data_IF_637815193377
#
_entry.id   IF_637815193377
#
_cell.length_a   1.000
_cell.length_b   1.000
_cell.length_c   1.000
_cell.angle_alpha   90.00
_cell.angle_beta   90.00
_cell.angle_gamma   90.00
#
_symmetry.space_group_name_H-M   'P 1'
#
loop_
_entity.id
_entity.type
_entity.pdbx_description
1 polymer ?
#
# COMPACT_ATOMS: atom_id res chain seq x y z
N UNK A 1 14.63 3.06 -14.11
CA UNK A 1 13.77 3.82 -13.49
C UNK A 1 14.14 5.25 -12.61
N UNK A 2 13.71 6.23 -13.54
CA UNK A 2 13.98 7.29 -12.50
C UNK A 2 13.10 7.78 -11.36
N UNK A 3 13.51 8.50 -10.32
CA UNK A 3 12.83 9.27 -9.30
C UNK A 3 11.28 9.58 -9.66
N UNK A 4 10.74 9.41 -10.83
CA UNK A 4 9.51 10.40 -11.22
C UNK A 4 8.71 9.11 -11.48
N UNK A 5 9.22 8.18 -12.06
CA UNK A 5 8.50 6.57 -12.43
C UNK A 5 8.35 5.90 -11.76
N UNK A 6 9.66 6.02 -9.96
CA UNK A 6 8.91 5.48 -9.08
C UNK A 6 7.64 5.45 -8.06
N UNK A 7 7.76 7.09 -7.85
CA UNK A 7 6.66 7.92 -7.48
C UNK A 7 4.98 7.38 -8.27
N UNK A 8 5.49 7.34 -9.55
CA UNK A 8 4.29 6.83 -10.56
C UNK A 8 3.85 5.44 -10.18
N UNK A 9 4.85 4.73 -10.37
CA UNK A 9 4.09 3.10 -9.94
C UNK A 9 3.58 2.95 -8.42
N UNK A 10 4.70 3.42 -7.39
CA UNK A 10 3.95 3.65 -6.26
C UNK A 10 2.67 4.20 -6.06
N UNK A 11 2.12 5.16 -6.79
CA UNK A 11 0.60 6.00 -6.66
C UNK A 11 -0.09 5.02 -7.32
N UNK A 12 -0.01 4.28 -8.82
CA UNK A 12 -0.63 3.42 -9.15
C UNK A 12 -1.22 2.19 -8.37
N UNK A 13 0.15 1.57 -7.91
CA UNK A 13 0.14 0.34 -6.67
C UNK A 13 -1.23 0.34 -5.35
N UNK A 14 -1.10 2.02 -5.25
CA UNK A 14 -1.66 2.35 -4.04
C UNK A 14 -2.80 2.44 -4.18
N UNK A 15 -3.44 3.24 -5.31
CA UNK A 15 -4.66 3.28 -5.57
C UNK A 15 -5.27 1.78 -5.67
N UNK A 16 -4.44 1.40 -6.78
CA UNK A 16 -5.08 -0.12 -7.01
C UNK A 16 -5.33 -1.11 -5.91
N UNK A 17 -4.08 -0.91 -5.28
CA UNK A 17 -4.48 -1.76 -3.57
C UNK A 17 -5.39 -1.09 -2.95
N UNK A 18 -5.86 -0.08 -2.73
CA UNK A 18 -6.88 0.96 -2.24
C UNK A 18 -8.24 -0.20 -2.58
N UNK A 19 -8.49 0.21 -3.53
CA UNK A 19 -9.43 -0.19 -4.55
C UNK A 19 -9.45 -1.33 -3.99
N UNK A 20 -8.79 -2.33 -4.37
CA UNK A 20 -9.06 -3.65 -3.86
C UNK A 20 -9.51 -4.12 -2.73
N UNK A 21 -9.12 -3.34 -1.58
CA UNK A 21 -9.16 -3.21 -0.30
C UNK A 21 -10.74 -2.54 0.12
N UNK A 22 -11.16 -2.06 -0.31
CA UNK A 22 -12.53 -1.36 -0.41
C UNK A 22 -13.42 -2.51 -1.08
N UNK A 23 -13.17 -3.12 -1.84
CA UNK A 23 -13.71 -4.33 -3.22
C UNK A 23 -14.00 -5.34 -1.92
N UNK A 24 -12.46 -5.89 -1.31
CA UNK A 24 -12.61 -7.06 -0.49
C UNK A 24 -13.42 -6.92 0.80
N UNK A 25 -13.84 -5.58 1.32
CA UNK A 25 -14.12 -4.88 2.28
C UNK A 25 -15.70 -5.11 1.80
N UNK A 26 -15.96 -4.80 1.18
CA UNK A 26 -17.44 -4.51 0.21
C UNK A 26 -18.50 -6.06 0.28
N UNK A 27 -17.61 -7.02 -0.09
CA UNK A 27 -18.16 -8.10 -0.24
C UNK A 27 -17.42 -9.57 -0.19
N UNK A 28 -16.52 -9.36 -0.05
CA UNK A 28 -15.66 -10.63 0.17
C UNK A 28 -15.05 -11.04 1.81
N UNK A 29 -15.16 -9.96 2.57
CA UNK A 29 -14.50 -9.80 4.02
C UNK A 29 -15.68 -10.55 5.14
N UNK A 30 -15.28 -11.16 5.66
CA UNK A 30 -15.61 -11.29 7.51
C UNK A 30 -15.88 -10.15 7.91
N UNK A 31 -17.14 -10.34 8.69
CA UNK A 31 -17.47 -8.92 9.19
C UNK A 31 -16.58 -8.42 10.59
N UNK A 32 -14.97 -8.70 11.02
CA UNK A 32 -14.58 -8.20 11.64
C UNK A 32 -13.23 -7.95 10.94
N UNK A 33 -12.90 -7.99 9.80
CA UNK A 33 -12.36 -7.43 8.85
C UNK A 33 -12.76 -6.45 7.61
N UNK A 34 -14.37 -6.57 7.68
CA UNK A 34 -14.21 -5.30 6.92
C UNK A 34 -14.18 -3.55 7.27
N UNK A 35 -14.18 -3.32 8.00
CA UNK A 35 -14.05 -1.97 8.59
C UNK A 35 -12.53 -1.60 8.52
N UNK A 36 -11.63 -2.83 9.32
CA UNK A 36 -10.04 -2.44 9.03
C UNK A 36 -9.57 -2.46 7.47
N UNK A 37 -10.29 -3.53 6.53
CA UNK A 37 -10.24 -3.43 4.78
C UNK A 37 -10.58 -2.00 4.55
N UNK A 38 -11.34 -1.93 4.84
CA UNK A 38 -12.28 -0.18 4.42
C UNK A 38 -11.40 0.92 5.01
N UNK A 39 -10.57 0.93 5.77
CA UNK A 39 -9.70 2.12 6.46
C UNK A 39 -8.74 2.33 5.58
N UNK A 40 -7.91 0.65 5.68
CA UNK A 40 -6.59 0.68 4.87
C UNK A 40 -6.88 1.37 3.31
N UNK A 41 -8.14 0.51 2.34
CA UNK A 41 -8.57 1.18 1.59
C UNK A 41 -8.81 2.32 1.52
N UNK A 42 -9.18 2.98 1.81
CA UNK A 42 -9.22 4.79 2.11
C UNK A 42 -8.05 5.55 2.45
N UNK A 43 -7.16 5.25 2.78
CA UNK A 43 -5.75 5.26 3.51
C UNK A 43 -5.03 5.21 2.14
N UNK A 44 -4.51 3.76 1.48
CA UNK A 44 -4.10 3.52 0.43
C UNK A 44 -4.13 4.40 -0.36
N UNK A 45 -5.79 4.62 -0.77
CA UNK A 45 -6.36 5.51 -2.18
C UNK A 45 -5.52 7.03 -1.90
N UNK A 46 -6.02 7.55 -0.67
CA UNK A 46 -5.36 8.71 0.18
C UNK A 46 -3.94 9.37 -0.58
N UNK A 47 -3.01 7.93 -0.03
CA UNK A 47 -1.88 8.14 -0.11
C UNK A 47 -1.01 8.08 -1.51
N UNK A 48 -1.89 7.24 -2.57
CA UNK A 48 -1.53 7.15 -3.61
C UNK A 48 -1.86 8.08 -4.70
N UNK A 49 -2.82 8.86 -4.52
CA UNK A 49 -3.64 10.02 -5.18
C UNK A 49 -2.29 11.45 -4.39
N UNK A 50 -2.12 11.25 -3.09
CA UNK A 50 -1.13 12.78 -3.05
C UNK A 50 0.25 12.48 -2.98
N UNK A 51 0.85 11.28 -3.53
CA UNK A 51 2.25 10.76 -3.36
C UNK A 51 2.81 11.77 -5.30
N UNK A 52 2.07 11.78 -5.61
CA UNK A 52 2.46 12.66 -6.94
C UNK A 52 3.22 14.01 -6.97
N UNK A 53 1.63 14.65 -5.71
CA UNK A 53 2.30 16.40 -5.36
C UNK A 53 2.96 15.97 -4.17
N UNK A 54 3.41 15.10 -3.32
CA UNK A 54 3.91 15.27 -2.44
C UNK A 54 5.31 14.71 -2.28
N UNK A 55 6.23 15.27 -1.49
CA UNK A 55 7.70 15.09 -1.29
C UNK A 55 8.23 13.98 -0.78
N UNK A 56 9.27 13.70 0.23
CA UNK A 56 9.82 13.06 1.29
C UNK A 56 8.52 12.41 2.55
N UNK A 57 8.07 13.40 2.80
CA UNK A 57 7.26 12.99 3.97
C UNK A 57 5.92 11.99 3.73
N UNK A 58 5.82 12.69 2.47
CA UNK A 58 4.29 11.85 1.65
C UNK A 58 5.05 10.33 1.26
N UNK A 59 6.20 10.27 0.66
CA UNK A 59 7.06 8.67 0.44
C UNK A 59 7.03 8.34 1.63
N UNK A 60 7.25 8.77 2.97
CA UNK A 60 7.74 8.04 4.08
C UNK A 60 6.11 7.14 4.45
N UNK A 61 5.05 8.58 4.94
CA UNK A 61 4.06 8.21 5.64
C UNK A 61 3.45 6.93 4.19
N UNK A 62 3.12 6.69 2.89
CA UNK A 62 2.67 5.40 2.36
C UNK A 62 3.39 4.39 2.51
N UNK A 63 5.43 4.44 2.32
CA UNK A 63 5.85 2.94 2.95
C UNK A 63 5.18 2.81 4.41
N UNK A 64 5.73 3.98 5.42
CA UNK A 64 4.92 3.39 6.76
C UNK A 64 3.37 2.47 6.95
N UNK A 65 2.62 3.32 5.96
CA UNK A 65 0.95 2.50 5.89
C UNK A 65 1.22 1.63 5.26
N UNK A 66 2.04 1.38 4.28
CA UNK A 66 1.93 -0.36 3.38
C UNK A 66 2.69 -1.21 4.63
N UNK A 67 3.74 -0.93 5.14
CA UNK A 67 4.48 -1.49 6.18
C UNK A 67 3.24 -2.28 7.28
N UNK A 68 2.83 -0.77 7.61
CA UNK A 68 1.50 -1.65 8.93
C UNK A 68 0.93 -2.52 8.32
N UNK A 69 0.45 -2.17 7.13
CA UNK A 69 -0.83 -3.43 7.10
C UNK A 69 -0.40 -4.77 6.31
N UNK A 70 0.74 -4.84 5.33
CA UNK A 70 1.91 -5.58 5.44
C UNK A 70 1.81 -6.90 6.74
N UNK A 71 2.17 -5.86 8.04
CA UNK A 71 2.45 -6.85 8.96
C UNK A 71 1.39 -6.84 9.90
N UNK A 72 0.17 -6.44 9.99
CA UNK A 72 -0.88 -6.52 11.21
C UNK A 72 -1.81 -7.49 9.78
N UNK A 73 -2.27 -7.49 8.43
CA UNK A 73 -2.47 -8.36 7.62
C UNK A 73 -2.23 -9.71 7.32
N UNK A 74 -0.99 -9.65 7.65
CA UNK A 74 -0.18 -11.02 7.19
C UNK A 74 -0.22 -11.91 8.47
N UNK A 75 -0.10 -10.67 9.87
CA UNK A 75 -0.14 -11.76 10.86
C UNK A 75 -1.49 -12.18 11.43
N UNK A 76 -2.48 -11.33 10.65
CA UNK A 76 -4.02 -12.12 11.06
C UNK A 76 -4.15 -13.22 9.73
N UNK A 77 -3.74 -13.36 8.86
CA UNK A 77 -3.63 -13.94 8.21
C UNK A 77 -3.47 -15.37 8.31
N UNK A 78 -1.90 -15.04 8.64
CA UNK A 78 -1.30 -16.37 9.21
C UNK A 78 -1.99 -17.04 10.45
N UNK A 79 -2.80 -16.56 11.22
CA UNK A 79 -3.40 -16.82 12.39
C UNK A 79 -4.85 -17.40 12.10
N UNK A 80 -5.78 -16.99 10.93
CA UNK A 80 -6.78 -17.01 10.71
C UNK A 80 -7.49 -17.15 9.73
N UNK A 81 -6.30 -17.29 8.20
CA UNK A 81 -6.58 -17.65 7.34
C UNK A 81 -7.09 -16.46 6.65
N UNK A 82 -7.94 -16.05 5.57
CA UNK A 82 -8.64 -15.16 4.74
C UNK A 82 -8.56 -15.00 3.33
N UNK A 83 -9.47 -14.31 2.72
CA UNK A 83 -9.54 -14.15 1.35
C UNK A 83 -8.47 -14.52 0.56
N UNK A 84 -8.61 -15.20 -0.97
CA UNK A 84 -7.37 -15.44 -1.33
C UNK A 84 -6.49 -14.27 -2.09
N UNK A 85 -7.20 -12.97 -2.06
CA UNK A 85 -7.12 -11.48 -2.34
C UNK A 85 -5.86 -11.27 -1.49
N UNK A 86 -5.18 -11.27 -0.18
CA UNK A 86 -4.85 -10.74 0.95
C UNK A 86 -3.38 -11.04 0.28
N UNK A 87 -2.82 -12.21 -0.04
CA UNK A 87 -1.66 -13.06 -0.48
C UNK A 87 -1.31 -11.87 -1.38
N UNK A 88 -2.35 -11.36 -2.66
CA UNK A 88 -1.92 -10.45 -3.75
C UNK A 88 -2.11 -9.38 -3.50
N UNK A 89 -2.67 -8.63 -2.39
CA UNK A 89 -2.26 -7.64 -1.93
C UNK A 89 -1.21 -7.43 -0.83
N UNK A 90 -0.49 -8.22 -0.37
CA UNK A 90 1.01 -8.64 0.29
C UNK A 90 1.63 -8.25 -0.97
N UNK A 91 1.60 -9.08 -2.06
CA UNK A 91 3.08 -8.39 -2.91
C UNK A 91 2.37 -7.18 -3.71
N UNK A 92 1.32 -6.54 -4.00
CA UNK A 92 1.48 -5.35 -3.73
C UNK A 92 2.45 -4.37 -3.20
N UNK A 93 1.90 -5.01 -1.54
CA UNK A 93 2.27 -4.19 -0.53
C UNK A 93 4.92 -3.79 -0.41
N UNK A 94 4.87 -5.68 -0.80
CA UNK A 94 6.12 -5.59 -1.17
C UNK A 94 6.93 -4.77 -2.31
N UNK A 95 6.04 -4.69 -3.37
CA UNK A 95 6.08 -3.70 -4.87
C UNK A 95 6.41 -2.47 -4.26
N UNK A 96 5.18 -1.79 -3.45
CA UNK A 96 5.47 -0.51 -2.95
C UNK A 96 6.60 0.11 -1.93
N UNK A 97 7.00 -0.84 -1.10
CA UNK A 97 7.76 -0.95 0.14
C UNK A 97 9.40 -0.95 -0.87
N UNK A 98 9.61 -1.68 -2.35
CA UNK A 98 10.42 -1.66 -3.09
C UNK A 98 10.82 -0.58 -4.03
N UNK A 99 9.80 0.04 -4.27
CA UNK A 99 9.60 1.13 -4.80
C UNK A 99 10.00 2.74 -4.13
N UNK A 100 9.79 2.23 -3.03
CA UNK A 100 9.61 3.56 -2.29
C UNK A 100 11.19 3.73 -1.67
N UNK A 101 11.93 2.01 -1.58
CA UNK A 101 13.38 2.09 -1.14
C UNK A 101 14.08 2.68 -1.76
N UNK A 102 13.72 2.25 -3.27
CA UNK A 102 14.66 2.44 -4.52
C UNK A 102 14.61 4.20 -4.99
N UNK A 103 13.21 4.52 -4.68
CA UNK A 103 13.16 6.25 -4.47
C UNK A 103 14.42 6.80 -3.75
N UNK A 104 14.09 6.21 -2.71
CA UNK A 104 14.95 6.91 -1.59
C UNK A 104 16.43 6.96 -1.59
N UNK A 105 17.15 5.72 -2.27
CA UNK A 105 18.34 5.47 -3.03
C UNK A 105 18.92 6.44 -3.97
N UNK A 106 17.85 6.37 -4.82
CA UNK A 106 17.95 7.37 -6.14
C UNK A 106 17.84 9.29 -5.60
N UNK A 107 16.69 9.58 -4.90
CA UNK A 107 16.72 10.72 -4.21
C UNK A 107 17.90 10.97 -3.93
N UNK A 108 18.21 10.77 -2.99
CA UNK A 108 19.58 11.03 -2.23
C UNK A 108 21.30 11.23 -3.40
N UNK A 109 20.92 11.09 -4.36
CA UNK A 109 21.52 10.67 -4.86
C UNK A 109 22.15 12.66 -5.80
N UNK A 110 20.84 13.19 -5.92
CA UNK A 110 20.98 14.87 -6.55
C UNK A 110 21.03 16.03 -5.99
N UNK A 111 21.67 15.81 -3.92
CA UNK A 111 21.94 17.19 -3.82
C UNK A 111 23.42 17.38 -3.71
#
# INVERSE_FOLDING_TARGET
MTPASLKNLMSILLIATGVLHLVVAAIGAPSSLQLPLAAFGALYGALGALLQRGGKPVVIAAMAATATGLVLGGANYAQNGGPISLPVMFLIDLLVLGAGAMWFARSGKSA
#
